data_IF_820689190488
#
_entry.id   IF_820689190488
#
_cell.length_a   1.000
_cell.length_b   1.000
_cell.length_c   1.000
_cell.angle_alpha   90.00
_cell.angle_beta   90.00
_cell.angle_gamma   90.00
#
_symmetry.space_group_name_H-M   'P 1'
#
loop_
_entity.id
_entity.type
_entity.pdbx_description
1 polymer ?
#
# COMPACT_ATOMS: atom_id res chain seq x y z
N UNK A 1 45.84 19.90 5.19
CA UNK A 1 46.12 19.45 3.27
C UNK A 1 45.43 19.24 2.85
N UNK A 2 44.51 20.29 2.11
CA UNK A 2 43.85 19.76 0.79
C UNK A 2 43.90 19.04 0.33
N UNK A 3 43.03 17.96 -0.41
CA UNK A 3 43.34 16.95 -1.40
C UNK A 3 41.14 16.64 -1.47
N UNK A 4 41.17 18.23 -2.38
CA UNK A 4 39.81 17.57 -2.91
C UNK A 4 39.98 16.83 -4.24
N UNK A 5 39.77 15.35 -4.48
CA UNK A 5 39.15 15.05 -5.42
C UNK A 5 37.82 15.57 -5.96
N UNK A 6 38.29 16.23 -6.97
CA UNK A 6 37.16 16.76 -8.33
C UNK A 6 36.86 16.09 -9.53
N UNK A 7 35.87 14.79 -9.00
CA UNK A 7 35.57 14.15 -10.68
C UNK A 7 34.82 14.91 -11.50
N UNK A 8 35.54 15.37 -12.35
CA UNK A 8 34.83 16.30 -13.50
C UNK A 8 33.96 15.04 -14.34
N UNK A 9 32.70 15.16 -14.34
CA UNK A 9 31.89 14.51 -15.23
C UNK A 9 31.81 15.22 -16.55
N UNK A 10 32.17 14.57 -17.57
CA UNK A 10 32.10 15.25 -19.37
C UNK A 10 30.52 15.37 -19.00
N UNK A 11 30.49 16.66 -19.04
CA UNK A 11 28.25 16.72 -19.70
C UNK A 11 28.65 16.63 -21.01
N UNK A 12 28.76 15.07 -21.50
CA UNK A 12 27.81 14.55 -22.27
C UNK A 12 26.48 13.60 -22.01
N UNK A 13 25.25 14.38 -22.32
CA UNK A 13 23.79 13.87 -21.98
C UNK A 13 23.41 14.58 -20.77
N UNK A 14 22.88 15.87 -20.80
CA UNK A 14 22.00 16.41 -19.90
C UNK A 14 20.31 15.47 -19.72
N UNK A 15 20.47 14.22 -20.33
CA UNK A 15 19.31 13.88 -20.68
C UNK A 15 19.27 12.05 -19.54
N UNK A 16 18.71 12.67 -19.09
CA UNK A 16 18.33 11.46 -17.78
C UNK A 16 17.44 10.54 -18.15
N UNK A 17 17.73 9.23 -18.45
CA UNK A 17 16.65 8.03 -19.35
C UNK A 17 15.82 7.33 -18.73
N UNK A 18 14.50 7.57 -18.62
CA UNK A 18 13.38 6.80 -18.02
C UNK A 18 12.49 7.31 -18.41
N UNK A 19 10.94 6.21 -17.81
CA UNK A 19 9.97 6.42 -18.21
C UNK A 19 9.24 8.05 -17.63
N UNK A 20 9.01 8.33 -19.18
CA UNK A 20 8.31 10.22 -19.24
C UNK A 20 6.70 10.50 -19.07
N UNK A 21 6.37 8.78 -18.94
CA UNK A 21 4.63 8.77 -18.94
C UNK A 21 4.14 8.64 -17.76
N UNK A 22 3.25 9.62 -16.99
CA UNK A 22 2.78 10.24 -15.53
C UNK A 22 1.63 8.70 -15.20
N UNK A 23 1.36 8.08 -15.91
CA UNK A 23 0.29 6.91 -15.86
C UNK A 23 1.42 5.37 -16.02
N UNK A 24 2.31 5.80 -16.18
CA UNK A 24 3.10 4.36 -15.91
C UNK A 24 3.68 4.22 -14.72
N UNK A 25 3.59 3.06 -14.30
CA UNK A 25 3.54 2.16 -12.77
C UNK A 25 5.63 2.83 -12.21
N UNK A 26 6.40 3.13 -13.67
CA UNK A 26 7.87 3.21 -13.11
C UNK A 26 8.18 4.58 -13.96
N UNK A 27 7.13 5.59 -14.42
CA UNK A 27 7.44 7.16 -14.20
C UNK A 27 8.57 7.53 -13.52
N UNK A 28 9.51 7.88 -13.74
CA UNK A 28 10.43 8.71 -13.32
C UNK A 28 10.55 10.11 -13.67
N UNK A 29 9.92 11.37 -12.36
CA UNK A 29 10.00 13.05 -12.47
C UNK A 29 11.68 13.27 -12.84
N UNK A 30 12.76 12.59 -12.76
CA UNK A 30 13.84 13.08 -13.02
C UNK A 30 14.67 12.58 -14.66
N UNK A 31 13.72 11.90 -14.96
CA UNK A 31 13.87 11.45 -16.74
C UNK A 31 13.26 12.64 -17.67
N UNK A 32 14.12 12.98 -18.78
CA UNK A 32 14.04 13.95 -19.76
C UNK A 32 14.25 13.06 -20.84
N UNK A 33 14.06 12.12 -20.89
CA UNK A 33 14.33 11.25 -22.14
C UNK A 33 13.58 10.17 -22.13
N UNK A 34 12.21 9.89 -22.77
CA UNK A 34 11.62 8.04 -22.61
C UNK A 34 12.56 7.17 -23.38
N UNK A 35 13.12 6.50 -22.45
CA UNK A 35 13.63 4.92 -22.71
C UNK A 35 12.93 3.90 -23.29
N UNK A 36 11.48 4.12 -23.05
CA UNK A 36 10.62 3.61 -23.75
C UNK A 36 10.06 2.09 -22.99
N UNK A 37 10.67 1.84 -21.31
CA UNK A 37 10.32 1.49 -20.23
C UNK A 37 9.58 1.25 -19.74
N UNK A 38 8.56 2.25 -20.14
CA UNK A 38 7.29 2.77 -19.74
C UNK A 38 6.38 0.83 -19.55
N UNK A 39 5.41 0.89 -18.55
CA UNK A 39 4.79 -0.14 -18.72
C UNK A 39 3.54 0.61 -17.58
N UNK A 40 2.87 0.54 -18.20
CA UNK A 40 1.01 0.38 -18.04
C UNK A 40 0.46 -0.47 -17.60
N UNK A 41 -0.44 -0.32 -16.35
CA UNK A 41 -1.04 -1.36 -15.40
C UNK A 41 -2.58 -1.04 -15.42
N UNK A 42 -3.28 -2.44 -15.49
CA UNK A 42 -4.59 -1.91 -15.21
C UNK A 42 -5.27 -2.96 -14.28
N UNK A 43 -6.38 -3.04 -14.30
CA UNK A 43 -7.03 -4.02 -13.26
C UNK A 43 -8.29 -4.80 -13.71
N UNK A 44 -8.46 -5.79 -13.98
CA UNK A 44 -8.87 -6.81 -15.19
C UNK A 44 -9.69 -7.86 -14.66
N UNK A 45 -10.76 -8.18 -13.85
CA UNK A 45 -11.15 -9.19 -13.46
C UNK A 45 -10.69 -9.46 -11.80
N UNK A 46 -10.07 -8.45 -10.97
CA UNK A 46 -9.78 -8.85 -9.51
C UNK A 46 -8.46 -8.93 -9.36
N UNK A 47 -7.29 -9.08 -10.74
CA UNK A 47 -6.20 -8.81 -11.15
C UNK A 47 -5.85 -7.83 -11.89
N UNK A 48 -4.51 -7.10 -11.28
CA UNK A 48 -3.85 -6.54 -12.43
C UNK A 48 -2.90 -7.08 -13.59
N UNK A 49 -3.51 -6.54 -14.63
CA UNK A 49 -2.25 -7.16 -16.13
C UNK A 49 -1.70 -5.32 -16.29
N UNK A 50 -0.11 -6.27 -16.99
CA UNK A 50 0.79 -5.32 -17.18
C UNK A 50 1.16 -5.15 -18.78
N UNK A 51 0.73 -4.16 -19.58
CA UNK A 51 1.00 -4.31 -20.94
C UNK A 51 2.55 -4.07 -21.46
N UNK A 52 2.99 -4.46 -22.63
CA UNK A 52 4.32 -5.24 -23.07
C UNK A 52 4.64 -3.04 -22.99
N UNK A 53 5.72 -2.64 -22.85
CA UNK A 53 6.59 -1.12 -23.36
C UNK A 53 6.29 -0.89 -24.14
N UNK A 54 6.95 -1.57 -25.57
CA UNK A 54 7.23 -1.62 -26.78
C UNK A 54 6.23 -2.53 -27.65
N UNK A 55 5.48 -2.57 -28.36
CA UNK A 55 4.99 -3.66 -29.29
C UNK A 55 5.78 -4.38 -29.92
N UNK A 56 5.94 -5.07 -30.52
CA UNK A 56 7.15 -5.80 -31.74
C UNK A 56 6.24 -4.99 -33.22
N UNK A 57 7.23 -4.37 -33.74
CA UNK A 57 6.93 -3.44 -34.74
C UNK A 57 7.12 -4.48 -36.38
N UNK A 58 7.80 -5.56 -35.95
CA UNK A 58 7.72 -6.34 -37.01
C UNK A 58 6.59 -7.01 -37.04
N UNK A 59 5.89 -6.80 -37.84
CA UNK A 59 3.82 -7.57 -37.62
C UNK A 59 4.56 -8.87 -37.99
N UNK A 60 3.91 -9.67 -37.41
CA UNK A 60 3.31 -11.25 -37.12
C UNK A 60 2.09 -11.51 -37.51
N UNK A 61 2.25 -13.22 -37.90
CA UNK A 61 0.45 -13.45 -38.19
C UNK A 61 0.10 -14.27 -37.20
N UNK A 62 -1.05 -14.46 -36.99
CA UNK A 62 -1.73 -14.90 -35.88
C UNK A 62 -1.48 -16.33 -35.66
N UNK A 63 -1.27 -17.16 -37.07
CA UNK A 63 -0.70 -18.80 -36.85
C UNK A 63 0.12 -18.58 -38.46
N UNK A 64 1.18 -19.93 -37.78
CA UNK A 64 2.20 -19.55 -39.04
C UNK A 64 0.97 -19.85 -40.14
N UNK A 65 0.14 -20.98 -40.63
CA UNK A 65 -0.76 -21.50 -41.58
C UNK A 65 -2.01 -21.09 -41.40
N UNK A 66 -2.82 -21.15 -42.51
CA UNK A 66 -4.26 -20.87 -42.13
C UNK A 66 -4.86 -22.45 -42.06
N UNK A 67 -5.38 -22.61 -40.82
CA UNK A 67 -5.77 -23.73 -40.28
C UNK A 67 -7.44 -23.56 -39.80
N UNK A 68 -8.35 -23.98 -40.29
CA UNK A 68 -9.27 -24.19 -40.13
C UNK A 68 -9.38 -24.52 -38.57
N UNK A 69 -9.82 -24.10 -37.60
CA UNK A 69 -10.45 -24.62 -36.61
C UNK A 69 -9.92 -24.72 -35.02
N UNK A 70 -9.28 -23.86 -34.18
CA UNK A 70 -8.48 -24.14 -32.99
C UNK A 70 -9.85 -23.91 -31.85
N UNK A 71 -10.91 -23.34 -32.26
CA UNK A 71 -12.32 -23.70 -31.68
C UNK A 71 -11.55 -22.75 -29.85
N UNK A 72 -10.36 -21.65 -29.98
CA UNK A 72 -10.20 -21.07 -29.40
C UNK A 72 -11.12 -19.95 -28.93
N UNK A 73 -12.79 -19.47 -28.51
CA UNK A 73 -13.71 -19.25 -28.58
C UNK A 73 -13.66 -18.54 -26.85
N UNK A 74 -13.83 -17.01 -27.03
CA UNK A 74 -14.32 -16.72 -25.69
C UNK A 74 -15.61 -18.06 -25.22
N UNK A 75 -14.97 -18.34 -24.27
CA UNK A 75 -16.00 -19.43 -23.29
C UNK A 75 -16.64 -18.37 -22.80
N UNK A 76 -18.27 -18.95 -23.42
CA UNK A 76 -19.70 -18.30 -22.95
C UNK A 76 -19.94 -18.55 -21.54
N UNK A 77 -19.15 -18.56 -20.75
CA UNK A 77 -19.44 -18.34 -19.64
C UNK A 77 -18.55 -17.05 -19.03
N UNK A 78 -18.03 -16.27 -19.77
CA UNK A 78 -17.48 -15.31 -18.87
C UNK A 78 -16.38 -14.64 -18.46
N UNK A 79 -15.12 -15.60 -18.87
CA UNK A 79 -14.31 -15.39 -18.36
C UNK A 79 -12.70 -15.30 -19.73
N UNK A 80 -12.54 -14.09 -20.13
CA UNK A 80 -11.42 -13.64 -20.83
C UNK A 80 -10.04 -14.55 -20.45
N UNK A 81 -9.87 -15.28 -21.12
CA UNK A 81 -8.29 -15.78 -20.33
C UNK A 81 -7.35 -15.88 -21.79
N UNK A 82 -6.33 -14.76 -22.08
CA UNK A 82 -5.88 -14.94 -23.11
C UNK A 82 -4.25 -15.47 -22.48
N UNK A 83 -3.74 -15.89 -21.31
CA UNK A 83 -2.96 -16.77 -20.91
C UNK A 83 -3.09 -18.24 -21.51
N UNK A 84 -4.69 -18.56 -21.20
CA UNK A 84 -5.02 -19.81 -21.73
C UNK A 84 -4.94 -20.58 -22.84
N UNK A 85 -5.47 -19.23 -23.60
CA UNK A 85 -5.54 -19.29 -24.96
C UNK A 85 -4.31 -18.99 -25.40
N UNK A 86 -3.24 -18.21 -25.67
CA UNK A 86 -1.79 -18.43 -25.88
C UNK A 86 -1.71 -19.75 -25.79
N UNK A 87 -1.66 -20.34 -24.45
CA UNK A 87 -1.06 -21.81 -24.41
C UNK A 87 -1.75 -22.97 -25.09
N UNK A 88 -2.98 -22.83 -25.35
CA UNK A 88 -3.73 -23.50 -26.12
C UNK A 88 -3.54 -23.37 -28.01
N UNK A 89 -3.14 -22.14 -28.71
CA UNK A 89 -2.14 -22.28 -29.31
C UNK A 89 -0.92 -22.64 -30.20
N UNK A 90 -0.27 -22.31 -28.62
CA UNK A 90 1.38 -22.89 -28.77
C UNK A 90 1.47 -24.32 -28.67
N UNK A 91 0.00 -24.89 -28.17
CA UNK A 91 0.35 -26.40 -27.80
C UNK A 91 -0.26 -26.90 -28.97
N UNK A 92 -0.99 -26.68 -30.21
CA UNK A 92 -1.21 -26.74 -31.19
C UNK A 92 -0.33 -26.84 -32.29
N UNK A 93 0.54 -25.40 -32.50
CA UNK A 93 1.07 -25.15 -33.55
C UNK A 93 2.73 -25.38 -33.17
N UNK A 94 2.72 -25.72 -32.11
CA UNK A 94 4.17 -25.95 -31.25
C UNK A 94 4.86 -24.38 -31.60
N UNK A 95 6.40 -25.11 -31.05
CA UNK A 95 7.05 -24.07 -30.88
C UNK A 95 8.17 -23.54 -32.01
N UNK A 96 7.07 -22.70 -32.72
CA UNK A 96 8.05 -22.26 -34.29
C UNK A 96 8.20 -20.39 -34.03
N UNK A 97 9.24 -19.84 -34.02
CA UNK A 97 9.07 -18.29 -33.82
C UNK A 97 8.23 -17.53 -34.62
N UNK A 98 7.24 -18.21 -36.17
CA UNK A 98 7.00 -17.45 -36.61
C UNK A 98 5.14 -16.90 -36.67
N UNK A 99 4.82 -17.08 -35.22
CA UNK A 99 3.78 -16.18 -35.00
C UNK A 99 3.58 -15.37 -33.94
N UNK A 100 2.22 -14.67 -33.28
CA UNK A 100 2.21 -13.84 -32.30
C UNK A 100 2.24 -14.43 -31.29
N UNK A 101 1.38 -15.70 -30.76
CA UNK A 101 1.29 -16.21 -29.85
C UNK A 101 2.52 -16.74 -29.15
N UNK A 102 3.20 -17.15 -29.94
CA UNK A 102 4.94 -17.61 -30.00
C UNK A 102 5.70 -16.77 -28.75
N UNK A 103 5.21 -15.71 -29.88
CA UNK A 103 6.21 -14.92 -29.66
C UNK A 103 6.23 -14.17 -28.32
N UNK A 104 4.88 -14.34 -28.05
CA UNK A 104 4.42 -13.51 -26.60
C UNK A 104 5.23 -14.83 -25.53
N UNK A 105 4.61 -15.76 -25.37
CA UNK A 105 5.32 -16.74 -25.08
C UNK A 105 6.84 -16.94 -24.43
N UNK A 106 7.59 -16.98 -25.52
CA UNK A 106 9.11 -16.99 -25.67
C UNK A 106 9.30 -15.42 -25.22
N UNK A 107 8.61 -14.52 -24.89
CA UNK A 107 8.85 -13.12 -24.87
C UNK A 107 9.82 -13.38 -23.59
N UNK A 108 11.30 -12.69 -23.01
CA UNK A 108 11.77 -12.33 -21.88
C UNK A 108 12.20 -11.43 -22.34
N UNK A 109 11.55 -10.17 -21.30
CA UNK A 109 11.51 -8.73 -21.45
C UNK A 109 11.31 -8.24 -19.76
N UNK A 110 12.22 -7.60 -19.41
CA UNK A 110 12.23 -6.79 -18.06
C UNK A 110 12.65 -7.37 -16.90
N UNK A 111 13.44 -8.72 -17.29
CA UNK A 111 13.17 -9.98 -16.28
C UNK A 111 12.20 -10.95 -16.02
N UNK A 112 11.16 -10.65 -16.94
CA UNK A 112 10.04 -11.10 -17.25
C UNK A 112 9.69 -12.38 -17.70
N UNK A 113 9.00 -13.72 -17.73
CA UNK A 113 8.92 -14.44 -18.94
C UNK A 113 7.83 -15.34 -18.73
N UNK A 114 6.57 -14.19 -18.05
CA UNK A 114 5.24 -14.60 -17.87
C UNK A 114 4.22 -14.01 -19.34
N UNK A 115 4.94 -13.39 -20.29
CA UNK A 115 3.89 -12.71 -21.35
C UNK A 115 3.43 -13.71 -21.92
N UNK A 116 1.63 -13.03 -22.60
CA UNK A 116 0.81 -14.06 -23.18
C UNK A 116 0.70 -12.99 -24.04
N UNK A 117 -0.28 -13.09 -25.30
CA UNK A 117 -0.85 -12.83 -26.13
C UNK A 117 -2.60 -12.17 -25.46
N UNK A 118 -2.91 -11.02 -25.14
CA UNK A 118 -4.44 -10.75 -24.64
C UNK A 118 -5.35 -10.92 -25.25
N UNK A 119 -6.37 -11.79 -24.45
CA UNK A 119 -7.60 -11.56 -25.24
C UNK A 119 -8.52 -10.47 -25.56
N UNK A 120 -9.38 -10.10 -26.13
CA UNK A 120 -10.43 -8.87 -26.47
C UNK A 120 -10.91 -8.56 -25.54
N UNK A 121 -11.57 -8.79 -24.36
CA UNK A 121 -11.37 -8.30 -23.00
C UNK A 121 -10.51 -7.20 -21.85
N UNK A 122 -9.54 -8.11 -21.97
CA UNK A 122 -7.91 -7.76 -21.34
C UNK A 122 -7.65 -6.62 -21.86
N UNK A 123 -7.30 -6.69 -23.30
CA UNK A 123 -7.36 -5.37 -24.44
C UNK A 123 -7.89 -4.06 -23.89
N UNK A 124 -9.92 -4.40 -24.05
CA UNK A 124 -10.91 -3.59 -23.77
C UNK A 124 -10.34 -2.53 -22.18
N UNK A 125 -10.04 -3.46 -21.53
CA UNK A 125 -9.68 -3.22 -20.17
C UNK A 125 -8.91 -2.10 -19.87
N UNK A 126 -7.50 -2.07 -20.55
CA UNK A 126 -6.78 -0.75 -21.49
C UNK A 126 -7.50 0.25 -21.84
N UNK A 127 -8.05 0.51 -22.47
CA UNK A 127 -8.51 1.39 -23.29
C UNK A 127 -9.78 2.39 -22.57
N UNK A 128 -10.46 1.12 -21.28
CA UNK A 128 -11.24 2.20 -20.52
C UNK A 128 -10.63 2.45 -19.44
N UNK A 129 -9.42 1.99 -19.15
CA UNK A 129 -8.16 3.01 -18.41
C UNK A 129 -8.07 4.02 -18.72
N UNK A 130 -7.40 4.18 -20.26
CA UNK A 130 -7.24 5.36 -20.92
C UNK A 130 -7.79 6.49 -20.96
N UNK A 131 -9.13 5.97 -21.13
CA UNK A 131 -10.37 6.82 -21.86
C UNK A 131 -10.81 7.34 -20.09
N UNK A 132 -10.66 6.94 -19.08
CA UNK A 132 -10.68 7.69 -17.71
C UNK A 132 -9.93 8.37 -17.38
N UNK A 133 -8.69 8.25 -17.18
CA UNK A 133 -7.76 8.94 -17.56
C UNK A 133 -7.35 10.48 -18.13
N UNK A 134 -8.22 10.32 -19.53
CA UNK A 134 -7.72 11.51 -20.36
C UNK A 134 -9.02 12.05 -20.98
N UNK A 135 -9.03 13.51 -20.64
CA UNK A 135 -9.74 14.29 -21.64
C UNK A 135 -8.81 14.84 -23.11
N UNK A 136 -9.62 13.66 -24.26
CA UNK A 136 -9.00 13.73 -25.32
C UNK A 136 -8.83 14.85 -26.56
N UNK A 137 -8.95 15.87 -25.60
CA UNK A 137 -8.37 17.35 -26.14
C UNK A 137 -6.47 17.48 -26.17
N UNK A 138 -6.00 17.03 -25.52
CA UNK A 138 -4.47 17.49 -25.17
C UNK A 138 -3.50 16.92 -26.00
N UNK A 139 -3.59 15.70 -26.47
CA UNK A 139 -2.50 15.15 -26.91
C UNK A 139 -2.52 15.84 -28.58
N UNK A 140 -3.70 15.87 -29.62
CA UNK A 140 -3.47 16.18 -31.17
C UNK A 140 -3.18 17.68 -30.98
N UNK A 141 -2.44 18.59 -30.23
CA UNK A 141 -2.18 19.65 -30.19
C UNK A 141 -0.65 19.66 -29.95
N UNK A 142 0.14 18.52 -29.80
CA UNK A 142 1.09 18.40 -29.80
C UNK A 142 2.05 17.16 -30.84
N UNK A 143 1.42 17.08 -31.71
CA UNK A 143 1.62 16.18 -33.08
C UNK A 143 1.47 17.03 -34.49
N UNK A 144 1.61 18.48 -34.65
CA UNK A 144 1.48 19.16 -35.67
C UNK A 144 3.03 19.44 -35.56
N UNK A 145 4.13 18.89 -36.15
CA UNK A 145 5.54 19.54 -36.54
C UNK A 145 5.66 19.41 -37.91
N UNK A 146 5.15 20.94 -37.87
CA UNK A 146 5.72 21.58 -39.76
C UNK A 146 7.52 21.14 -39.49
N UNK A 147 7.42 21.14 -41.24
CA UNK A 147 9.34 20.57 -41.58
C UNK A 147 9.27 21.87 -41.45
N UNK A 148 10.68 21.24 -40.69
CA UNK A 148 12.15 22.19 -40.39
C UNK A 148 12.31 23.26 -39.72
N UNK A 149 12.75 22.72 -38.82
CA UNK A 149 14.42 23.69 -38.27
C UNK A 149 14.91 22.83 -37.28
N UNK A 150 16.26 22.43 -37.16
CA UNK A 150 17.30 21.21 -36.47
C UNK A 150 16.87 22.58 -34.96
N UNK A 151 16.26 21.80 -33.79
CA UNK A 151 16.54 22.28 -32.56
C UNK A 151 17.12 21.11 -31.57
N UNK A 152 18.21 21.47 -31.14
CA UNK A 152 18.94 20.61 -30.23
C UNK A 152 18.24 19.81 -29.14
N UNK A 153 17.37 18.78 -28.97
CA UNK A 153 16.81 18.21 -28.05
C UNK A 153 16.92 16.84 -28.09
N UNK A 154 17.30 16.23 -26.79
CA UNK A 154 17.79 14.59 -27.27
C UNK A 154 16.24 13.99 -27.64
N UNK A 155 16.31 12.94 -29.04
CA UNK A 155 15.43 12.00 -29.07
C UNK A 155 14.08 12.44 -28.52
N UNK A 156 13.12 12.23 -29.60
CA UNK A 156 11.70 11.94 -29.26
C UNK A 156 11.29 10.74 -29.90
N UNK A 157 11.64 9.78 -29.22
CA UNK A 157 11.32 8.40 -29.18
C UNK A 157 9.77 8.87 -29.46
N UNK A 158 8.98 7.97 -30.53
CA UNK A 158 7.88 7.92 -30.54
C UNK A 158 6.61 7.42 -29.44
N UNK A 159 5.27 8.26 -29.09
CA UNK A 159 5.10 7.65 -27.96
C UNK A 159 4.45 6.52 -27.77
N UNK A 160 4.21 5.72 -27.02
CA UNK A 160 4.19 4.57 -26.34
C UNK A 160 2.61 3.91 -27.78
N UNK A 161 2.06 4.19 -28.01
CA UNK A 161 1.01 3.63 -29.16
C UNK A 161 0.79 4.85 -30.25
N UNK A 162 1.05 4.49 -31.59
CA UNK A 162 -0.39 5.29 -32.46
C UNK A 162 -1.43 4.71 -32.03
N UNK A 163 -2.16 5.84 -32.65
CA UNK A 163 -3.83 6.42 -31.98
C UNK A 163 -4.20 4.78 -33.39
N UNK A 164 -3.87 4.76 -34.05
CA UNK A 164 -4.04 4.17 -35.97
C UNK A 164 -3.50 2.76 -35.59
N UNK A 165 -3.05 2.38 -34.64
CA UNK A 165 -2.91 0.68 -34.40
C UNK A 165 -3.45 -0.42 -34.38
N UNK A 166 -4.08 -1.51 -35.11
CA UNK A 166 -4.75 -2.87 -34.47
C UNK A 166 -3.47 -3.34 -34.11
N UNK A 167 -3.76 -4.30 -32.61
CA UNK A 167 -3.27 -5.17 -32.44
C UNK A 167 -3.99 -6.37 -32.44
N UNK A 168 -3.07 -7.70 -32.62
CA UNK A 168 -3.46 -8.90 -32.49
C UNK A 168 -3.92 -9.38 -31.36
N UNK A 169 -5.28 -9.85 -31.25
CA UNK A 169 -5.72 -10.75 -29.63
C UNK A 169 -6.06 -12.28 -29.75
N UNK A 170 -5.64 -12.82 -28.64
CA UNK A 170 -5.59 -14.64 -28.60
C UNK A 170 -7.39 -14.81 -29.19
N UNK A 171 -8.21 -14.00 -29.37
CA UNK A 171 -9.55 -14.56 -29.55
C UNK A 171 -9.77 -14.87 -31.38
N UNK A 172 -9.92 -15.75 -31.72
CA UNK A 172 -10.58 -16.37 -32.92
C UNK A 172 -11.32 -15.81 -33.65
N UNK A 173 -12.03 -15.44 -34.45
CA UNK A 173 -13.16 -14.89 -34.88
C UNK A 173 -14.16 -16.43 -35.70
N UNK A 174 -14.99 -15.88 -36.20
CA UNK A 174 -15.92 -17.41 -36.55
C UNK A 174 -16.16 -16.37 -38.17
N UNK A 175 -16.16 -16.93 -39.26
CA UNK A 175 -15.25 -18.32 -39.77
C UNK A 175 -14.13 -18.37 -39.38
N UNK A 176 -13.07 -19.59 -39.10
CA UNK A 176 -12.09 -20.26 -38.23
C UNK A 176 -10.80 -19.38 -39.23
N UNK A 177 -10.90 -18.96 -39.79
CA UNK A 177 -10.11 -18.69 -41.24
C UNK A 177 -9.64 -16.80 -40.71
N UNK A 178 -10.23 -16.29 -40.17
CA UNK A 178 -9.48 -14.89 -39.20
C UNK A 178 -9.83 -15.20 -37.78
N UNK A 179 -8.85 -13.61 -37.34
CA UNK A 179 -8.62 -13.72 -36.05
C UNK A 179 -9.09 -12.21 -35.61
N UNK A 180 -8.94 -11.53 -34.36
CA UNK A 180 -9.68 -10.19 -34.09
C UNK A 180 -8.54 -9.45 -33.44
N UNK A 181 -8.50 -8.56 -34.32
CA UNK A 181 -7.81 -7.34 -33.87
C UNK A 181 -8.62 -6.26 -33.52
N UNK A 182 -7.57 -5.62 -32.35
CA UNK A 182 -8.57 -4.41 -31.78
C UNK A 182 -7.54 -3.05 -31.62
N UNK A 183 -8.04 -1.70 -31.49
CA UNK A 183 -7.24 -0.96 -30.92
C UNK A 183 -7.43 -0.21 -29.33
N UNK A 184 -5.92 0.02 -29.01
CA UNK A 184 -6.14 0.69 -27.79
C UNK A 184 -6.41 1.75 -27.02
N UNK A 185 -6.83 2.93 -27.89
CA UNK A 185 -7.17 4.19 -27.81
C UNK A 185 -8.45 4.52 -28.39
N UNK A 186 -8.74 3.64 -29.40
CA UNK A 186 -9.93 3.95 -30.42
C UNK A 186 -11.21 2.28 -29.82
N UNK A 187 -12.12 2.38 -29.02
CA UNK A 187 -12.70 0.90 -29.28
C UNK A 187 -13.06 0.17 -30.16
N UNK A 188 -12.42 -0.19 -31.40
CA UNK A 188 -12.39 -0.70 -32.60
C UNK A 188 -12.03 -1.67 -32.58
N UNK A 189 -12.93 -2.34 -33.22
CA UNK A 189 -12.56 -4.23 -33.48
C UNK A 189 -12.63 -4.30 -34.90
N UNK A 190 -11.66 -4.96 -35.11
CA UNK A 190 -11.74 -5.72 -36.53
C UNK A 190 -11.33 -7.49 -36.86
N UNK A 191 -11.44 -7.99 -37.70
CA UNK A 191 -10.84 -9.01 -37.99
C UNK A 191 -10.18 -9.23 -39.29
N UNK A 192 -8.90 -10.19 -39.45
CA UNK A 192 -8.62 -10.30 -40.45
C UNK A 192 -8.03 -11.80 -40.62
N UNK A 193 -7.64 -12.05 -41.66
CA UNK A 193 -7.57 -13.69 -41.96
C UNK A 193 -5.71 -14.06 -41.38
N UNK A 194 -5.51 -15.27 -40.42
CA UNK A 194 -4.98 -15.37 -39.61
C UNK A 194 -3.06 -15.37 -39.92
N UNK A 195 -2.95 -15.69 -41.46
CA UNK A 195 -1.79 -15.58 -41.97
C UNK A 195 -1.23 -13.77 -42.24
N UNK A 196 -2.29 -12.89 -42.22
CA UNK A 196 -2.32 -11.60 -42.78
C UNK A 196 -0.80 -11.14 -41.22
N UNK A 197 -0.20 -10.47 -41.82
CA UNK A 197 0.94 -9.74 -40.73
C UNK A 197 0.22 -8.44 -39.94
N UNK A 198 0.37 -8.51 -38.41
CA UNK A 198 -0.08 -7.06 -37.55
C UNK A 198 1.08 -7.12 -36.66
N UNK A 199 1.11 -5.92 -36.09
CA UNK A 199 1.92 -5.75 -35.26
C UNK A 199 1.48 -6.80 -33.45
N UNK A 200 2.08 -6.92 -32.75
CA UNK A 200 1.83 -7.51 -31.57
C UNK A 200 1.97 -6.78 -30.11
N UNK A 201 1.41 -6.60 -29.41
CA UNK A 201 1.39 -6.50 -27.96
C UNK A 201 1.01 -7.58 -26.77
N UNK A 202 2.21 -7.94 -26.19
CA UNK A 202 2.02 -8.51 -25.06
C UNK A 202 1.55 -8.33 -24.17
N UNK A 203 0.72 -8.99 -23.37
CA UNK A 203 0.29 -8.38 -21.85
C UNK A 203 0.69 -9.94 -20.50
N UNK A 204 0.92 -9.47 -19.33
CA UNK A 204 1.39 -10.09 -18.32
C UNK A 204 0.41 -10.08 -17.58
N UNK A 205 0.14 -10.47 -16.47
CA UNK A 205 -0.38 -11.18 -15.14
C UNK A 205 0.50 -11.22 -13.88
N UNK A 206 0.47 -10.32 -13.04
CA UNK A 206 1.04 -10.42 -12.02
C UNK A 206 0.06 -9.63 -10.49
N UNK A 207 0.38 -11.04 -9.84
CA UNK A 207 -0.30 -10.39 -8.30
C UNK A 207 1.20 -9.72 -8.11
N UNK A 208 0.88 -8.36 -7.27
CA UNK A 208 1.41 -7.53 -6.11
C UNK A 208 2.54 -6.51 -6.66
N UNK A 209 2.68 -5.40 -6.47
CA UNK A 209 3.06 -3.89 -6.74
C UNK A 209 4.40 -4.43 -4.91
N UNK A 210 5.33 -3.71 -5.70
CA UNK A 210 6.02 -3.18 -4.86
C UNK A 210 7.41 -4.52 -4.51
N UNK A 211 7.88 -5.40 -5.13
CA UNK A 211 8.83 -6.41 -5.28
C UNK A 211 9.52 -5.99 -6.06
N UNK A 212 11.56 -5.59 -4.92
CA UNK A 212 12.13 -5.40 -5.73
C UNK A 212 13.57 -6.61 -6.44
N UNK A 213 12.79 -7.71 -6.09
CA UNK A 213 13.70 -9.16 -5.86
C UNK A 213 12.83 -9.85 -6.60
N UNK A 214 13.30 -10.94 -8.00
CA UNK A 214 12.12 -12.02 -8.52
C UNK A 214 11.95 -13.09 -7.53
N UNK A 215 12.76 -13.07 -6.44
CA UNK A 215 12.51 -14.34 -5.58
C UNK A 215 11.71 -13.69 -4.71
N UNK A 216 11.02 -12.58 -4.81
CA UNK A 216 10.03 -11.76 -3.77
C UNK A 216 9.00 -11.50 -4.29
N UNK A 217 8.84 -11.46 -5.80
CA UNK A 217 8.04 -11.27 -6.72
C UNK A 217 7.10 -13.05 -6.22
N UNK A 218 7.76 -13.69 -6.49
CA UNK A 218 7.19 -15.12 -6.15
C UNK A 218 7.20 -15.69 -5.21
N UNK A 219 6.74 -15.33 -4.00
CA UNK A 219 6.33 -15.14 -2.79
C UNK A 219 7.64 -16.24 -2.31
N UNK A 220 8.58 -16.54 -2.74
CA UNK A 220 10.02 -17.76 -2.02
C UNK A 220 9.80 -17.63 -0.74
N UNK A 221 10.28 -18.72 -0.28
CA UNK A 221 10.32 -18.67 0.99
C UNK A 221 11.64 -17.95 1.63
N UNK A 222 11.89 -17.15 3.07
CA UNK A 222 12.77 -16.70 2.90
C UNK A 222 14.22 -17.67 2.91
N UNK A 223 13.99 -18.75 3.39
CA UNK A 223 15.08 -19.77 3.49
C UNK A 223 15.61 -20.45 2.05
N UNK A 224 14.68 -20.36 0.91
CA UNK A 224 14.79 -20.31 -0.24
C UNK A 224 15.75 -19.24 -1.11
N UNK A 225 15.71 -18.33 -0.67
CA UNK A 225 16.89 -17.35 -1.48
C UNK A 225 18.25 -17.31 -0.92
N UNK A 226 19.05 -17.53 -1.53
CA UNK A 226 20.53 -17.31 -1.38
C UNK A 226 21.21 -16.21 -0.99
N UNK A 227 21.31 -15.61 0.41
CA UNK A 227 21.97 -14.54 0.79
C UNK A 227 23.06 -14.64 1.28
N UNK A 228 24.10 -14.29 1.47
CA UNK A 228 25.27 -13.85 2.20
C UNK A 228 25.09 -13.59 3.83
N UNK A 229 25.25 -14.81 4.24
CA UNK A 229 24.66 -14.62 5.63
C UNK A 229 26.10 -14.62 7.04
N UNK A 230 26.12 -14.21 8.17
CA UNK A 230 27.83 -14.53 8.84
C UNK A 230 28.01 -16.16 9.02
N UNK A 231 26.34 -17.06 9.13
CA UNK A 231 27.17 -18.16 9.25
C UNK A 231 28.03 -19.05 8.15
N UNK A 232 27.89 -18.38 6.92
CA UNK A 232 28.50 -18.66 5.65
C UNK A 232 29.62 -18.53 5.69
N UNK A 233 30.39 -17.48 6.43
CA UNK A 233 31.63 -16.92 6.89
C UNK A 233 32.71 -17.36 8.41
N UNK A 234 31.90 -18.20 8.73
CA UNK A 234 32.22 -18.37 10.26
C UNK A 234 33.70 -18.93 10.06
N UNK A 235 34.55 -18.42 10.82
CA UNK A 235 36.09 -18.86 11.22
C UNK A 235 36.97 -18.53 9.66
N UNK A 236 36.72 -17.79 8.97
CA UNK A 236 37.08 -16.98 7.77
C UNK A 236 37.65 -15.50 8.28
N UNK A 237 38.72 -15.46 7.99
CA UNK A 237 39.16 -13.88 8.13
C UNK A 237 37.97 -12.66 7.42
N UNK A 238 37.54 -13.43 6.95
CA UNK A 238 36.38 -12.26 6.06
C UNK A 238 34.89 -12.16 7.10
N UNK A 239 35.02 -12.94 8.38
CA UNK A 239 34.31 -12.43 9.44
C UNK A 239 34.26 -11.39 10.46
N UNK A 240 35.36 -10.60 10.11
CA UNK A 240 35.78 -9.36 10.56
C UNK A 240 36.12 -8.26 9.69
N UNK A 241 36.02 -8.64 8.28
CA UNK A 241 36.25 -7.77 7.41
C UNK A 241 35.48 -8.08 5.73
N UNK A 242 34.59 -6.86 5.19
CA UNK A 242 34.07 -6.60 3.92
C UNK A 242 32.52 -6.94 4.44
N UNK A 243 32.21 -6.37 5.67
CA UNK A 243 30.99 -6.15 6.05
C UNK A 243 30.26 -5.11 5.01
N UNK A 244 29.42 -4.93 4.13
CA UNK A 244 28.81 -3.75 3.54
C UNK A 244 27.71 -3.49 4.32
N UNK A 245 26.97 -2.42 3.60
CA UNK A 245 24.77 -1.80 4.34
C UNK A 245 24.57 -1.70 2.98
N UNK A 246 23.62 -1.52 3.14
CA UNK A 246 22.35 -0.94 1.91
C UNK A 246 22.32 0.32 2.18
N UNK A 247 21.94 0.76 3.09
CA UNK A 247 21.87 2.52 3.08
C UNK A 247 22.89 2.82 3.81
N UNK A 248 23.19 4.48 3.24
CA UNK A 248 24.11 5.00 3.76
C UNK A 248 23.29 5.92 4.72
N UNK A 249 23.91 6.61 6.01
CA UNK A 249 23.36 7.19 6.73
C UNK A 249 24.61 8.57 7.50
N UNK A 250 23.70 9.93 7.11
CA UNK A 250 24.67 11.19 7.17
C UNK A 250 25.44 11.08 8.82
N UNK A 251 24.37 10.54 9.37
CA UNK A 251 24.67 10.77 11.12
C UNK A 251 23.62 10.12 11.99
N UNK A 252 24.23 9.34 12.41
CA UNK A 252 23.65 8.35 13.70
C UNK A 252 22.80 8.91 14.75
N UNK A 253 23.00 10.15 15.07
CA UNK A 253 22.43 11.47 15.91
C UNK A 253 21.69 12.00 14.90
N UNK A 254 21.28 12.11 14.42
CA UNK A 254 20.29 13.16 13.29
C UNK A 254 18.47 12.29 13.85
N UNK A 255 18.51 13.07 14.34
CA UNK A 255 16.71 12.90 15.00
C UNK A 255 16.62 12.78 15.97
N UNK A 256 15.18 12.63 16.22
CA UNK A 256 14.47 13.17 17.75
C UNK A 256 15.05 12.08 19.14
N UNK A 257 15.82 12.75 19.45
CA UNK A 257 16.75 12.85 20.41
C UNK A 257 16.05 11.97 21.78
N UNK A 258 14.44 12.83 22.11
CA UNK A 258 13.42 12.65 23.32
C UNK A 258 12.43 12.52 22.90
N UNK A 259 11.57 11.43 22.85
CA UNK A 259 10.78 11.28 22.52
C UNK A 259 8.93 12.19 22.90
N UNK A 260 8.63 12.94 22.21
CA UNK A 260 7.31 13.64 22.75
C UNK A 260 6.49 13.16 23.66
N UNK A 261 5.86 11.46 24.10
CA UNK A 261 5.63 10.97 25.24
C UNK A 261 5.99 11.66 26.78
N UNK A 262 7.85 11.85 26.53
CA UNK A 262 8.10 12.09 28.17
C UNK A 262 8.10 13.46 28.21
N UNK A 263 7.28 14.46 27.40
CA UNK A 263 7.59 16.28 27.62
C UNK A 263 6.04 16.39 27.49
N UNK A 264 4.83 15.17 27.74
CA UNK A 264 3.52 15.83 28.16
C UNK A 264 3.74 14.95 29.80
N UNK A 265 2.97 16.13 30.52
CA UNK A 265 2.93 15.82 32.02
C UNK A 265 1.39 14.73 32.08
N UNK A 266 0.54 15.40 31.85
CA UNK A 266 -0.78 14.73 31.82
C UNK A 266 -1.08 13.63 31.02
N UNK A 267 -2.07 12.85 31.66
CA UNK A 267 -2.56 10.94 30.80
C UNK A 267 -3.39 11.91 29.86
N UNK A 268 -4.15 12.91 30.51
CA UNK A 268 -5.25 13.77 29.26
C UNK A 268 -4.46 13.99 27.84
N UNK A 269 -3.60 14.73 28.13
CA UNK A 269 -2.80 15.40 26.63
C UNK A 269 -1.74 14.04 25.77
N UNK A 270 -1.57 12.99 26.81
CA UNK A 270 -1.26 11.58 26.06
C UNK A 270 -2.32 11.09 25.07
N UNK A 271 -3.19 11.15 25.82
CA UNK A 271 -4.59 10.63 24.83
C UNK A 271 -4.72 11.53 23.73
N UNK A 272 -4.60 13.02 23.99
CA UNK A 272 -4.89 13.71 22.65
C UNK A 272 -4.33 13.77 21.65
N UNK A 273 -3.06 13.72 22.08
CA UNK A 273 -1.61 13.89 21.54
C UNK A 273 -1.52 12.14 20.36
N UNK A 274 -1.62 10.97 21.00
CA UNK A 274 -2.19 9.80 20.44
C UNK A 274 -3.37 10.18 19.47
N UNK A 275 -4.58 10.67 20.11
CA UNK A 275 -5.59 10.50 18.85
C UNK A 275 -5.03 12.05 17.62
N UNK A 276 -4.38 13.19 17.96
CA UNK A 276 -4.11 14.01 16.71
C UNK A 276 -3.30 13.22 15.65
N UNK A 277 -2.37 12.12 16.35
CA UNK A 277 -1.64 11.48 15.49
C UNK A 277 -2.53 10.39 14.35
N UNK A 278 -3.39 9.70 15.00
CA UNK A 278 -4.30 8.77 14.28
C UNK A 278 -5.13 9.54 13.25
N UNK A 279 -5.77 10.53 14.12
CA UNK A 279 -6.23 11.95 12.53
C UNK A 279 -5.84 12.16 11.26
N UNK A 280 -4.36 11.85 11.52
CA UNK A 280 -2.93 12.07 10.97
C UNK A 280 -2.90 11.60 9.91
N UNK A 281 -2.97 9.73 10.14
CA UNK A 281 -2.18 8.85 9.52
C UNK A 281 -3.22 7.99 9.01
N UNK A 282 -3.40 8.40 7.89
CA UNK A 282 -4.22 7.49 6.75
C UNK A 282 -4.41 6.21 6.62
N UNK A 283 -3.18 5.32 7.11
CA UNK A 283 -3.21 3.97 7.32
C UNK A 283 -3.96 3.20 8.95
N UNK A 284 -4.38 4.47 9.48
CA UNK A 284 -5.68 4.24 10.71
C UNK A 284 -6.56 4.86 10.90
N UNK A 285 -7.53 3.75 11.55
CA UNK A 285 -8.69 4.13 11.67
C UNK A 285 -8.92 4.30 13.18
N UNK A 286 -9.49 5.97 13.43
CA UNK A 286 -9.62 6.56 14.38
C UNK A 286 -10.48 6.18 15.45
N UNK A 287 -11.84 5.60 14.68
CA UNK A 287 -12.74 4.97 15.33
C UNK A 287 -12.48 3.66 16.13
N UNK A 288 -11.49 2.76 15.54
CA UNK A 288 -11.51 1.78 16.39
C UNK A 288 -9.86 2.09 17.05
N UNK A 289 -9.16 2.65 16.82
CA UNK A 289 -8.50 3.14 17.81
C UNK A 289 -8.45 3.22 19.23
N UNK A 290 -9.75 4.48 19.35
CA UNK A 290 -10.89 4.99 20.35
C UNK A 290 -11.10 4.20 21.29
N UNK A 291 -11.88 2.97 20.32
CA UNK A 291 -12.26 1.76 21.09
C UNK A 291 -11.29 1.12 21.96
N UNK A 292 -10.25 0.45 21.08
CA UNK A 292 -9.50 -0.11 21.51
C UNK A 292 -8.72 0.51 23.08
N UNK A 293 -8.24 1.61 22.78
CA UNK A 293 -8.32 2.57 24.08
C UNK A 293 -9.12 2.18 24.96
N UNK A 294 -9.84 2.06 24.72
CA UNK A 294 -11.40 2.29 26.51
C UNK A 294 -11.45 1.26 26.83
N UNK A 295 -11.73 -0.10 25.36
CA UNK A 295 -11.78 -1.25 26.28
C UNK A 295 -10.65 -2.24 26.40
N UNK A 296 -9.62 -1.76 26.16
CA UNK A 296 -8.71 -3.13 26.87
C UNK A 296 -7.69 -2.28 27.97
N UNK A 297 -7.80 -0.56 28.09
CA UNK A 297 -6.93 0.14 28.82
C UNK A 297 -7.52 0.49 29.71
N UNK A 298 -8.78 1.64 29.41
CA UNK A 298 -9.32 2.92 30.54
C UNK A 298 -10.86 2.07 31.40
N UNK A 299 -11.17 0.89 30.58
CA UNK A 299 -12.49 0.17 31.32
C UNK A 299 -11.96 -0.88 32.06
N UNK A 300 -10.71 -1.20 31.62
CA UNK A 300 -10.28 -2.65 32.44
C UNK A 300 -9.53 -1.93 34.18
N UNK A 301 -8.94 -1.03 33.78
CA UNK A 301 -8.41 0.09 35.06
C UNK A 301 -9.29 0.24 35.93
N UNK A 302 -10.48 1.42 35.21
CA UNK A 302 -11.76 1.55 36.21
C UNK A 302 -12.43 0.33 36.92
N UNK A 303 -12.54 -0.97 36.66
CA UNK A 303 -12.89 -2.03 36.85
C UNK A 303 -12.11 -2.62 37.65
N UNK A 304 -10.99 -2.31 37.49
CA UNK A 304 -9.91 -3.00 38.47
C UNK A 304 -9.72 -2.68 39.58
N UNK A 305 -9.52 -0.42 39.42
CA UNK A 305 -9.35 -0.14 40.76
C UNK A 305 -10.68 -0.09 41.57
N UNK A 306 -11.90 -0.09 40.59
CA UNK A 306 -13.32 0.00 41.72
C UNK A 306 -13.44 -1.31 42.14
N UNK A 307 -13.30 -2.59 41.70
CA UNK A 307 -12.72 -3.68 42.96
C UNK A 307 -12.11 -3.60 43.97
N UNK A 308 -11.06 -3.43 43.71
CA UNK A 308 -9.80 -3.19 44.80
C UNK A 308 -9.96 -2.58 45.93
N UNK A 309 -10.87 -1.29 45.30
CA UNK A 309 -11.30 -0.35 46.04
C UNK A 309 -12.25 -0.95 47.46
N UNK A 310 -13.27 -1.51 46.85
CA UNK A 310 -14.04 -2.55 47.76
C UNK A 310 -13.38 -3.31 48.68
N UNK A 311 -12.41 -3.68 48.70
CA UNK A 311 -11.32 -5.04 48.93
C UNK A 311 -10.11 -4.35 49.91
N UNK A 312 -10.06 -3.02 49.69
CA UNK A 312 -8.58 -2.50 50.02
C UNK A 312 -8.57 -2.52 51.65
N UNK A 313 -6.64 -2.28 52.05
CA UNK A 313 -6.58 -2.12 53.63
C UNK A 313 -6.79 -0.97 53.53
N UNK A 314 -6.58 -0.61 54.66
CA UNK A 314 -5.64 1.13 55.38
C UNK A 314 -4.86 0.90 55.63
N UNK A 315 -4.36 2.03 55.27
CA UNK A 315 -2.61 2.39 55.79
C UNK A 315 -2.45 3.75 56.70
N UNK A 316 -1.93 3.61 58.08
CA UNK A 316 -1.70 4.82 58.50
C UNK A 316 -0.46 5.70 58.22
N UNK A 317 -0.75 7.00 57.75
CA UNK A 317 0.29 7.92 57.33
C UNK A 317 1.76 8.01 57.98
N UNK A 318 1.67 7.88 59.25
CA UNK A 318 2.69 7.98 60.41
C UNK A 318 4.21 6.53 59.88
N UNK A 319 3.11 5.78 60.17
CA UNK A 319 3.97 4.35 60.61
C UNK A 319 3.87 3.59 59.68
N UNK A 320 2.97 3.36 58.41
CA UNK A 320 2.58 2.43 57.38
C UNK A 320 2.06 1.23 57.54
N UNK A 321 1.77 1.02 59.41
CA UNK A 321 1.18 -0.23 59.51
C UNK A 321 -0.07 -0.25 58.44
N UNK A 322 -0.59 -1.25 58.41
CA UNK A 322 -1.75 -1.66 57.68
C UNK A 322 -3.13 -2.70 58.36
N UNK A 323 -4.02 -2.17 58.43
CA UNK A 323 -5.19 -2.65 58.73
C UNK A 323 -6.32 -3.37 57.64
N UNK A 324 -6.86 -4.22 57.62
CA UNK A 324 -7.80 -5.02 56.83
C UNK A 324 -9.20 -4.27 57.12
N UNK A 325 -9.64 -3.82 58.81
CA UNK A 325 -10.19 -2.91 58.67
C UNK A 325 -10.07 -1.64 60.08
N UNK A 326 -10.85 -0.52 59.37
CA UNK A 326 -10.37 0.61 60.38
C UNK A 326 -10.61 0.11 61.73
N UNK A 327 -9.41 0.32 62.97
CA UNK A 327 -9.95 0.62 64.31
C UNK A 327 -11.37 1.44 64.73
N UNK A 328 -12.14 1.32 65.09
CA UNK A 328 -13.21 1.59 65.90
C UNK A 328 -12.66 3.36 66.45
N UNK A 329 -11.91 3.65 67.04
CA UNK A 329 -11.35 4.43 67.82
C UNK A 329 -10.88 5.70 66.15
N UNK A 330 -10.78 5.20 65.02
CA UNK A 330 -10.55 5.94 64.29
C UNK A 330 -9.16 6.51 63.93
N UNK A 331 -8.28 5.99 64.18
CA UNK A 331 -6.36 6.47 64.81
C UNK A 331 -5.77 5.05 64.85
N UNK A 332 -4.64 5.11 64.06
CA UNK A 332 -3.42 4.16 64.06
C UNK A 332 -3.45 4.02 65.46
N UNK A 333 -3.14 2.64 66.34
CA UNK A 333 -3.18 1.66 67.26
C UNK A 333 -1.79 1.59 68.09
N UNK A 334 -0.90 1.61 66.87
CA UNK A 334 0.76 1.66 67.10
C UNK A 334 1.23 3.59 67.35
N UNK A 335 0.97 4.52 66.33
CA UNK A 335 1.15 6.01 66.42
C UNK A 335 0.53 6.72 66.89
N UNK A 336 -0.82 6.46 67.11
CA UNK A 336 -2.07 7.85 67.00
C UNK A 336 -1.69 8.41 65.33
N UNK A 337 -1.73 8.23 64.29
CA UNK A 337 -1.84 8.57 63.02
C UNK A 337 -3.01 8.66 62.08
N UNK A 338 -3.42 9.48 61.30
CA UNK A 338 -4.38 9.45 60.57
C UNK A 338 -4.14 8.06 59.73
N UNK A 339 -5.33 7.33 59.57
CA UNK A 339 -5.67 6.27 58.60
C UNK A 339 -5.94 6.73 57.80
N UNK A 340 -5.29 6.28 56.12
CA UNK A 340 -5.93 6.68 55.11
C UNK A 340 -5.96 5.47 54.30
N UNK A 341 -7.25 5.98 53.13
CA UNK A 341 -6.87 4.48 51.99
C UNK A 341 -5.62 4.25 51.26
N UNK A 342 -5.87 3.38 50.78
CA UNK A 342 -4.41 2.56 49.92
C UNK A 342 -4.55 2.72 48.58
N UNK A 343 -6.03 3.11 47.97
CA UNK A 343 -6.30 3.31 46.77
C UNK A 343 -7.20 4.78 46.80
N UNK A 344 -7.42 5.68 46.61
CA UNK A 344 -7.86 6.43 46.39
C UNK A 344 -8.90 6.78 45.09
N UNK A 345 -10.27 7.52 45.45
CA UNK A 345 -11.13 7.50 44.61
C UNK A 345 -10.54 8.19 43.28
N UNK A 346 -9.85 9.34 43.64
CA UNK A 346 -9.34 10.13 41.95
C UNK A 346 -8.45 9.33 41.17
N UNK A 347 -8.45 8.07 42.04
CA UNK A 347 -7.34 7.31 40.86
C UNK A 347 -8.15 6.26 39.92
N UNK A 348 -9.62 6.18 40.44
CA UNK A 348 -10.43 5.09 39.49
C UNK A 348 -11.08 5.97 38.63
N UNK A 349 -11.53 7.76 38.68
CA UNK A 349 -12.07 8.57 37.96
C UNK A 349 -11.12 9.40 37.03
N UNK A 350 -9.77 9.42 37.37
CA UNK A 350 -8.91 9.58 36.34
C UNK A 350 -9.50 9.76 34.92
N UNK A 351 -9.80 8.56 34.31
CA UNK A 351 -10.07 8.06 33.14
C UNK A 351 -11.38 7.67 33.00
N UNK A 352 -12.47 8.20 33.62
CA UNK A 352 -13.71 7.95 33.47
C UNK A 352 -14.46 9.11 32.56
N UNK A 353 -14.13 10.41 32.89
CA UNK A 353 -14.43 11.37 31.69
C UNK A 353 -13.87 11.41 30.43
N UNK A 354 -12.62 11.38 30.27
CA UNK A 354 -11.89 11.27 29.24
C UNK A 354 -12.46 10.35 28.18
N UNK A 355 -12.41 9.06 28.72
CA UNK A 355 -13.23 7.70 28.00
C UNK A 355 -14.78 8.02 27.19
N UNK A 356 -15.67 9.26 28.58
CA UNK A 356 -17.27 9.58 27.79
C UNK A 356 -16.78 10.75 26.53
N UNK A 357 -16.17 11.59 26.83
CA UNK A 357 -15.33 12.20 26.13
C UNK A 357 -14.57 12.41 24.31
N UNK A 358 -14.30 10.98 24.85
CA UNK A 358 -13.61 10.16 23.55
C UNK A 358 -14.96 9.19 22.61
N UNK A 359 -15.82 8.76 23.91
CA UNK A 359 -16.81 7.89 23.20
C UNK A 359 -17.52 8.48 22.35
N UNK A 360 -18.33 9.57 22.78
CA UNK A 360 -19.12 10.69 22.24
C UNK A 360 -18.29 11.43 20.77
N UNK A 361 -16.93 11.40 21.07
CA UNK A 361 -16.13 12.39 19.76
C UNK A 361 -16.02 11.80 18.70
N UNK A 362 -15.80 10.12 18.36
CA UNK A 362 -15.77 9.22 17.51
C UNK A 362 -16.83 8.12 17.56
N UNK A 363 -18.11 8.75 17.92
CA UNK A 363 -19.14 7.88 17.91
C UNK A 363 -19.16 6.70 18.05
N UNK A 364 -18.78 6.23 19.30
CA UNK A 364 -18.21 4.81 19.37
C UNK A 364 -19.52 3.85 19.54
N UNK A 365 -19.63 2.44 19.02
CA UNK A 365 -20.37 1.67 19.56
C UNK A 365 -21.57 1.58 20.06
N UNK A 366 -22.91 1.77 20.38
CA UNK A 366 -23.32 1.73 21.88
C UNK A 366 -23.18 0.91 23.25
N UNK A 367 -22.88 -0.39 22.96
CA UNK A 367 -22.48 -1.54 23.85
C UNK A 367 -21.15 -0.41 24.62
N UNK A 368 -19.92 0.04 24.40
CA UNK A 368 -19.11 0.80 24.74
C UNK A 368 -19.49 1.84 25.86
N UNK A 369 -20.34 2.90 24.96
CA UNK A 369 -20.97 3.65 26.05
C UNK A 369 -22.21 3.39 26.90
N UNK A 370 -22.69 2.64 26.76
CA UNK A 370 -23.72 1.80 27.67
C UNK A 370 -22.49 1.48 28.68
N UNK A 371 -21.61 0.79 28.27
CA UNK A 371 -20.86 0.23 29.60
C UNK A 371 -19.96 1.36 30.47
N UNK A 372 -19.96 2.18 29.66
CA UNK A 372 -18.91 3.61 30.29
C UNK A 372 -20.33 4.35 31.46
N UNK A 373 -21.47 4.23 31.07
CA UNK A 373 -22.33 4.91 31.68
C UNK A 373 -23.16 4.26 33.04
N UNK A 374 -23.11 2.87 33.04
CA UNK A 374 -23.26 1.51 33.50
C UNK A 374 -21.95 1.79 35.14
N UNK A 375 -21.03 1.86 34.27
CA UNK A 375 -19.59 1.96 34.98
C UNK A 375 -20.08 3.28 35.81
N UNK A 376 -20.06 4.67 35.13
CA UNK A 376 -20.30 6.14 36.01
C UNK A 376 -21.28 5.26 36.91
N UNK A 377 -22.58 5.05 36.93
CA UNK A 377 -23.47 4.70 37.99
C UNK A 377 -22.86 4.16 38.72
N UNK A 378 -21.96 3.28 38.87
CA UNK A 378 -21.54 2.35 39.52
C UNK A 378 -20.81 3.18 40.45
N UNK A 379 -20.17 4.00 40.02
CA UNK A 379 -18.66 4.71 40.69
C UNK A 379 -19.63 5.73 41.55
N UNK A 380 -20.80 6.18 40.79
CA UNK A 380 -21.43 7.28 41.60
C UNK A 380 -22.40 6.59 42.50
N UNK A 381 -22.70 5.49 42.41
CA UNK A 381 -23.57 4.87 43.84
C UNK A 381 -22.98 4.42 44.81
N UNK A 382 -21.19 4.39 44.37
CA UNK A 382 -20.28 4.22 45.66
C UNK A 382 -19.61 5.13 46.41
N UNK A 383 -19.52 6.08 45.80
CA UNK A 383 -18.80 7.83 46.09
C UNK A 383 -19.76 8.58 46.09
N UNK A 384 -21.32 8.65 45.69
CA UNK A 384 -22.37 9.50 45.92
C UNK A 384 -22.01 10.38 44.85
N UNK A 385 -23.10 10.91 44.44
CA UNK A 385 -22.80 11.94 43.43
C UNK A 385 -21.63 12.99 43.88
N UNK A 386 -21.41 14.56 43.95
CA UNK A 386 -20.54 15.58 43.62
C UNK A 386 -21.81 16.48 44.55
N UNK A 387 -21.49 17.21 45.44
CA UNK A 387 -22.51 17.39 46.57
C UNK A 387 -22.45 18.78 44.80
N UNK A 388 -24.11 19.37 44.59
CA UNK A 388 -24.18 20.48 43.45
C UNK A 388 -23.33 21.49 43.84
N UNK A 389 -22.06 21.87 43.79
CA UNK A 389 -21.34 23.64 43.34
C UNK A 389 -21.99 24.35 42.73
N UNK A 390 -22.39 25.23 43.40
CA UNK A 390 -22.85 26.54 43.09
C UNK A 390 -22.47 27.08 41.92
N UNK A 391 -22.71 27.27 40.55
CA UNK A 391 -22.06 27.68 39.49
C UNK A 391 -22.58 28.99 39.49
N UNK A 392 -21.69 30.07 38.94
CA UNK A 392 -21.90 31.62 39.03
C UNK A 392 -23.00 31.48 37.69
N UNK A 393 -23.43 32.56 37.42
CA UNK A 393 -24.53 32.57 36.12
C UNK A 393 -23.67 32.38 35.04
N UNK A 394 -22.30 33.15 35.10
CA UNK A 394 -21.74 33.66 33.92
C UNK A 394 -20.88 32.39 33.31
N UNK A 395 -21.02 30.79 34.13
CA UNK A 395 -21.22 29.58 33.36
C UNK A 395 -22.09 29.10 32.41
N UNK A 396 -23.21 30.04 32.19
CA UNK A 396 -24.38 29.54 31.67
C UNK A 396 -24.54 30.95 30.74
N UNK A 397 -24.17 31.78 30.83
CA UNK A 397 -24.43 33.03 30.05
C UNK A 397 -23.18 33.26 29.59
N UNK A 398 -22.26 32.42 28.65
CA UNK A 398 -21.13 32.62 27.79
C UNK A 398 -21.16 34.24 27.02
#
# INVERSE_FOLDING_TARGET
>A
SNSGHVRVFDIQSLCTEGCTDEIAINYNELASTDDGSCILSTQFNGYNIFLQPYPNYEPLPWSPYNSSNLDVFEDNYGGANGKQNTQDIVDFYGMDDSYAANYCYNLEQHGYSDWYLPSTDELGAFHSYLSSEWDLMDYYSNTEVTSGEQTIGCCFSQPLTSPGIFYWTSNENYPSESATLKKIFENAEWHDNKSNTHPVRCVRNNAVEGCQDEAACNYKMPWDVDVKIINKVLNTPAQYEGMMFTHYTDNMNAGILCSAYKTLPSMQEKLTGQMEIAEKVRAVDEVDVARLVIDKHFIRDIKGNLRKFSQQEFRCVKCNTKYRRPPLRGVCTNCGGKIVFTISEGSIVKYLEPSISLSTKYDLPVYVKQTLELTKRRIEGVFGKEKEKQLGLGAWFG
#
